data_IF_861932414573
#
_entry.id   IF_861932414573
#
_cell.length_a   1.000
_cell.length_b   1.000
_cell.length_c   1.000
_cell.angle_alpha   90.00
_cell.angle_beta   90.00
_cell.angle_gamma   90.00
#
_symmetry.space_group_name_H-M   'P 1'
#
loop_
_entity.id
_entity.type
_entity.pdbx_description
1 polymer ?
#
# COMPACT_ATOMS: atom_id res chain seq x y z
N UNK A 1 16.45 -54.52 -37.44
CA UNK A 1 17.50 -55.04 -36.74
C UNK A 1 17.96 -54.50 -35.36
N UNK A 2 17.13 -54.75 -34.34
CA UNK A 2 17.68 -55.90 -33.22
C UNK A 2 18.67 -54.81 -32.51
N UNK A 3 18.45 -54.57 -31.31
CA UNK A 3 18.26 -54.89 -29.78
C UNK A 3 19.56 -54.30 -29.13
N UNK A 4 19.56 -53.59 -28.38
CA UNK A 4 19.16 -54.94 -26.84
C UNK A 4 19.21 -54.11 -25.49
N UNK A 5 18.61 -54.10 -24.69
CA UNK A 5 17.83 -53.70 -22.96
C UNK A 5 19.10 -53.93 -22.14
N UNK A 6 19.13 -52.88 -21.36
CA UNK A 6 19.42 -53.45 -20.04
C UNK A 6 19.82 -52.66 -18.72
N UNK A 7 18.93 -53.06 -18.07
CA UNK A 7 17.96 -52.58 -16.59
C UNK A 7 19.56 -52.98 -15.76
N UNK A 8 19.50 -52.48 -15.03
CA UNK A 8 19.82 -52.82 -13.40
C UNK A 8 19.75 -51.98 -12.22
N UNK A 9 18.60 -53.15 -11.64
CA UNK A 9 18.20 -52.75 -10.46
C UNK A 9 19.63 -53.29 -8.82
N UNK A 10 19.68 -52.57 -7.87
CA UNK A 10 20.21 -52.74 -7.28
C UNK A 10 19.74 -52.31 -6.24
N UNK A 11 19.01 -53.31 -5.22
CA UNK A 11 18.91 -53.25 -3.78
C UNK A 11 19.85 -53.10 -2.44
N UNK A 12 19.46 -52.93 -1.57
CA UNK A 12 20.33 -52.83 -0.23
C UNK A 12 19.52 -51.92 0.42
N UNK A 13 18.99 -52.69 1.83
CA UNK A 13 18.97 -53.58 2.95
C UNK A 13 19.30 -52.50 4.08
N UNK A 14 18.26 -52.60 5.35
CA UNK A 14 18.19 -52.08 6.42
C UNK A 14 19.78 -52.21 7.33
N UNK A 15 19.90 -51.80 7.70
CA UNK A 15 21.06 -51.62 9.11
C UNK A 15 20.67 -50.60 10.06
N UNK A 16 19.77 -51.02 11.09
CA UNK A 16 19.43 -50.38 12.39
C UNK A 16 20.57 -50.74 13.13
N UNK A 17 21.23 -49.72 14.08
CA UNK A 17 22.32 -49.34 15.25
C UNK A 17 21.82 -48.80 15.82
N UNK A 18 21.25 -48.72 17.10
CA UNK A 18 20.97 -47.76 18.01
C UNK A 18 22.38 -47.86 18.69
N UNK A 19 22.54 -46.45 19.07
CA UNK A 19 23.58 -46.39 20.14
C UNK A 19 23.27 -44.80 20.61
N UNK A 20 22.31 -45.16 22.18
CA UNK A 20 22.35 -44.07 23.28
C UNK A 20 23.32 -43.37 23.50
N UNK A 21 23.88 -41.77 23.00
CA UNK A 21 24.86 -41.05 23.45
C UNK A 21 24.30 -40.20 24.05
N UNK A 22 24.12 -39.58 25.41
CA UNK A 22 24.11 -38.43 25.59
C UNK A 22 23.74 -37.01 25.40
N UNK A 23 22.63 -36.17 25.86
CA UNK A 23 22.44 -34.97 25.49
C UNK A 23 23.87 -33.96 26.56
N UNK A 24 24.44 -33.42 25.74
CA UNK A 24 25.15 -32.54 26.11
C UNK A 24 24.02 -31.27 26.16
N UNK A 25 23.55 -30.54 26.98
CA UNK A 25 23.07 -29.32 26.52
C UNK A 25 24.14 -28.15 26.82
N UNK A 26 24.48 -28.03 25.49
CA UNK A 26 25.23 -26.99 24.87
C UNK A 26 24.40 -25.64 25.59
N UNK A 27 24.97 -24.92 26.89
CA UNK A 27 24.59 -23.78 27.07
C UNK A 27 24.83 -22.73 26.12
N UNK A 28 24.11 -22.31 25.43
CA UNK A 28 24.11 -21.07 24.04
C UNK A 28 24.04 -19.91 25.83
N UNK A 29 25.18 -19.18 25.98
CA UNK A 29 25.06 -17.93 26.01
C UNK A 29 24.60 -16.71 25.41
N UNK A 30 23.32 -16.56 25.54
CA UNK A 30 22.47 -15.78 25.20
C UNK A 30 22.99 -14.66 25.24
N UNK A 31 24.07 -14.04 25.14
CA UNK A 31 24.61 -12.58 24.28
C UNK A 31 23.56 -11.83 24.33
N UNK A 32 23.29 -11.15 25.79
CA UNK A 32 22.19 -10.12 25.41
C UNK A 32 22.67 -9.01 24.58
N UNK A 33 22.48 -8.70 23.89
CA UNK A 33 22.88 -7.65 23.05
C UNK A 33 21.61 -6.88 23.41
N UNK A 34 22.22 -6.21 24.44
CA UNK A 34 21.42 -4.95 24.63
C UNK A 34 20.85 -3.76 23.51
N UNK A 35 19.96 -4.71 22.74
CA UNK A 35 19.36 -3.70 21.65
C UNK A 35 19.05 -2.11 22.19
N UNK A 36 19.32 -1.02 22.62
CA UNK A 36 18.66 0.28 23.13
C UNK A 36 17.03 0.10 22.84
N UNK A 37 16.43 -0.59 24.01
CA UNK A 37 14.45 -0.37 23.86
C UNK A 37 15.23 1.42 23.07
N UNK A 38 14.66 1.88 22.17
CA UNK A 38 13.81 2.80 21.97
C UNK A 38 12.68 2.57 22.86
N UNK A 39 12.59 4.00 23.91
CA UNK A 39 11.64 3.57 24.78
C UNK A 39 10.53 4.75 23.98
N UNK A 40 9.46 4.18 23.23
CA UNK A 40 8.43 4.46 22.48
C UNK A 40 7.81 5.03 23.80
N UNK A 41 7.61 6.60 23.73
CA UNK A 41 6.78 7.02 25.04
C UNK A 41 5.65 6.25 25.62
N UNK A 42 5.48 6.17 26.68
CA UNK A 42 4.39 5.67 27.47
C UNK A 42 3.09 5.75 26.51
N UNK A 43 2.49 5.75 27.06
CA UNK A 43 0.65 6.19 26.38
C UNK A 43 0.63 7.48 27.30
N UNK A 44 0.63 8.89 26.24
CA UNK A 44 0.86 9.90 26.91
C UNK A 44 -0.61 10.31 26.92
N UNK A 45 -0.80 10.87 27.47
CA UNK A 45 -2.21 11.87 27.93
C UNK A 45 -3.06 11.74 26.53
N UNK A 46 -4.25 11.14 26.18
CA UNK A 46 -5.21 11.61 24.89
C UNK A 46 -5.47 12.94 24.16
N UNK A 47 -4.49 13.95 24.64
CA UNK A 47 -4.24 15.51 24.02
C UNK A 47 -2.80 15.87 23.78
N UNK A 48 -2.08 15.09 24.44
CA UNK A 48 -0.27 15.92 23.86
C UNK A 48 -0.09 15.00 22.60
N UNK A 49 0.57 16.13 22.42
CA UNK A 49 1.03 16.07 20.34
C UNK A 49 2.60 16.32 20.50
N UNK A 50 3.24 15.02 20.29
CA UNK A 50 4.33 15.27 20.09
C UNK A 50 5.03 15.56 18.99
N UNK A 51 6.35 16.28 18.95
CA UNK A 51 6.72 17.40 17.87
C UNK A 51 8.05 16.36 16.98
N UNK A 52 7.71 16.73 15.81
CA UNK A 52 8.41 15.99 14.85
C UNK A 52 9.60 16.55 14.28
N UNK A 53 11.28 16.10 14.30
CA UNK A 53 11.86 16.98 14.03
C UNK A 53 12.72 16.46 13.30
N UNK A 54 13.22 17.47 11.77
CA UNK A 54 14.06 16.75 10.96
C UNK A 54 15.21 16.14 11.23
N UNK A 55 15.43 14.68 11.53
CA UNK A 55 17.16 13.97 11.41
C UNK A 55 17.72 14.11 10.35
N UNK A 56 17.19 13.76 8.77
CA UNK A 56 17.94 13.99 7.92
C UNK A 56 16.99 14.42 7.02
N UNK A 57 17.69 15.23 5.83
CA UNK A 57 17.16 15.77 4.55
C UNK A 57 18.04 15.14 3.53
N UNK A 58 17.56 14.72 2.65
CA UNK A 58 17.81 14.07 1.10
C UNK A 58 17.43 14.47 -0.30
N UNK A 59 18.46 15.20 -0.87
CA UNK A 59 17.79 15.58 -2.09
C UNK A 59 18.21 14.63 -3.21
N UNK A 60 16.97 13.60 -3.93
CA UNK A 60 17.10 12.98 -5.02
C UNK A 60 16.57 13.42 -5.83
N UNK A 61 16.85 14.33 -6.46
CA UNK A 61 16.11 14.78 -7.69
C UNK A 61 17.14 14.15 -8.76
N UNK A 62 18.25 14.32 -8.87
CA UNK A 62 19.10 13.49 -9.33
C UNK A 62 19.13 12.02 -9.96
N UNK A 63 18.55 11.39 -8.64
CA UNK A 63 18.28 9.59 -8.81
C UNK A 63 16.95 9.84 -9.39
N UNK A 64 15.82 10.64 -9.32
CA UNK A 64 14.41 10.27 -10.00
C UNK A 64 15.15 10.56 -11.11
N UNK A 65 15.71 11.65 -11.37
CA UNK A 65 15.75 11.63 -13.25
C UNK A 65 14.72 12.73 -14.00
N UNK A 66 13.80 13.84 -13.31
CA UNK A 66 12.91 14.01 -13.46
C UNK A 66 11.70 15.01 -12.35
N UNK A 67 10.87 15.34 -12.22
CA UNK A 67 9.96 15.41 -11.72
C UNK A 67 9.27 14.56 -10.77
N UNK A 68 8.63 14.09 -9.68
CA UNK A 68 7.86 13.23 -9.14
C UNK A 68 6.03 13.33 -8.95
N UNK A 69 5.26 12.63 -9.34
CA UNK A 69 3.96 12.42 -8.93
C UNK A 69 3.44 12.34 -7.84
N UNK A 70 2.52 12.76 -7.33
CA UNK A 70 1.89 12.64 -5.76
C UNK A 70 1.96 10.90 -5.01
N UNK A 71 2.03 9.84 -5.97
CA UNK A 71 2.07 8.56 -5.43
C UNK A 71 3.22 8.22 -5.01
N UNK A 72 3.48 7.80 -3.30
CA UNK A 72 4.45 7.22 -3.13
C UNK A 72 4.33 6.26 -2.14
N UNK A 73 4.74 4.84 -2.10
CA UNK A 73 5.10 3.95 -1.00
C UNK A 73 5.92 3.76 -0.57
N UNK A 74 5.96 2.90 0.47
CA UNK A 74 7.56 2.06 1.32
C UNK A 74 6.92 0.34 0.98
N UNK A 75 8.84 -0.40 0.80
CA UNK A 75 8.67 -1.27 1.55
C UNK A 75 8.95 -1.44 3.34
N UNK A 76 8.91 -2.99 3.35
CA UNK A 76 9.48 -3.09 4.82
C UNK A 76 11.29 -2.61 5.13
N UNK A 77 11.75 -2.70 3.90
CA UNK A 77 12.58 -2.25 4.74
C UNK A 77 13.22 -0.84 4.57
N UNK A 78 12.27 -0.14 4.28
CA UNK A 78 12.20 1.39 4.17
C UNK A 78 12.34 2.07 2.63
N UNK A 79 12.87 1.42 2.00
CA UNK A 79 12.88 1.78 0.28
C UNK A 79 11.29 2.29 -0.25
N UNK A 80 11.80 3.76 -0.54
CA UNK A 80 10.89 4.32 -1.50
C UNK A 80 10.61 4.00 -3.05
N UNK A 81 9.31 4.03 -3.23
CA UNK A 81 8.78 3.99 -3.99
C UNK A 81 8.01 4.94 -4.70
N UNK A 82 8.78 5.76 -5.85
CA UNK A 82 8.58 7.51 -5.90
C UNK A 82 7.85 7.30 -7.75
N UNK A 83 6.85 7.90 -7.92
CA UNK A 83 6.18 7.35 -9.60
C UNK A 83 6.82 8.79 -9.95
N UNK A 84 7.58 8.40 -11.46
CA UNK A 84 8.38 9.69 -11.95
C UNK A 84 8.14 9.87 -12.67
N UNK A 85 7.23 11.74 -13.27
CA UNK A 85 6.50 12.08 -14.56
C UNK A 85 7.48 12.23 -15.26
N UNK A 86 7.21 10.89 -16.00
CA UNK A 86 7.65 11.18 -17.83
C UNK A 86 6.49 12.43 -18.54
N UNK A 87 7.77 13.12 -19.08
CA UNK A 87 7.02 14.22 -19.72
C UNK A 87 6.69 13.83 -21.54
N UNK A 88 7.29 12.81 -21.96
CA UNK A 88 6.98 11.93 -23.59
C UNK A 88 5.84 10.92 -23.24
N UNK A 89 5.43 10.72 -22.16
CA UNK A 89 4.74 9.61 -22.33
C UNK A 89 3.81 9.89 -20.47
N UNK A 90 3.16 10.71 -19.75
CA UNK A 90 3.27 11.09 -18.40
C UNK A 90 1.94 9.84 -18.27
N UNK A 91 0.83 9.44 -18.93
CA UNK A 91 0.27 7.63 -18.48
C UNK A 91 0.98 6.84 -18.54
N UNK A 92 2.33 6.51 -19.14
CA UNK A 92 3.07 5.19 -19.15
C UNK A 92 4.17 6.00 -17.94
N UNK A 93 3.98 6.90 -17.02
CA UNK A 93 5.07 7.16 -15.59
C UNK A 93 5.97 6.21 -15.15
N UNK A 94 6.86 5.78 -15.19
CA UNK A 94 7.93 4.57 -14.58
C UNK A 94 7.94 5.35 -13.03
N UNK A 95 8.69 3.82 -12.03
CA UNK A 95 7.88 3.99 -10.37
C UNK A 95 9.57 3.95 -10.17
N UNK A 96 10.48 4.76 -9.42
CA UNK A 96 12.10 4.87 -8.96
C UNK A 96 12.01 4.16 -7.45
N UNK A 97 12.50 3.30 -7.40
CA UNK A 97 12.97 2.53 -6.05
C UNK A 97 14.19 3.57 -5.96
N UNK A 98 14.10 3.97 -4.50
CA UNK A 98 15.04 4.51 -4.01
C UNK A 98 15.45 3.99 -2.58
N UNK A 99 16.67 3.80 -1.92
CA UNK A 99 17.11 3.05 -0.80
C UNK A 99 17.08 3.97 0.12
N UNK A 100 17.27 3.64 1.58
CA UNK A 100 17.56 4.57 2.91
C UNK A 100 18.63 5.43 2.72
N UNK A 101 19.77 5.27 1.83
CA UNK A 101 20.77 6.60 1.18
C UNK A 101 20.85 7.57 0.22
N UNK A 102 19.16 7.27 0.07
CA UNK A 102 18.54 8.37 -1.16
C UNK A 102 19.03 8.06 -2.73
N UNK A 103 19.59 6.71 -2.64
CA UNK A 103 20.03 6.30 -4.19
C UNK A 103 19.30 5.29 -4.63
N UNK A 104 19.29 5.26 -5.82
CA UNK A 104 18.22 4.91 -6.95
C UNK A 104 18.83 3.48 -7.08
N UNK A 105 18.04 2.47 -6.43
CA UNK A 105 18.27 0.76 -6.83
C UNK A 105 17.99 0.35 -7.80
N UNK A 106 16.43 0.34 -8.39
CA UNK A 106 15.32 -0.05 -9.51
C UNK A 106 14.69 0.98 -9.92
N UNK A 107 14.64 1.08 -11.41
CA UNK A 107 13.20 1.37 -12.36
C UNK A 107 12.23 0.68 -13.14
N UNK A 108 11.26 0.91 -12.21
CA UNK A 108 10.45 -0.13 -13.05
C UNK A 108 9.63 0.58 -13.87
N UNK A 109 9.60 0.40 -15.15
CA UNK A 109 9.31 1.33 -16.54
C UNK A 109 8.45 0.40 -16.97
N UNK A 110 6.87 0.73 -17.31
CA UNK A 110 5.85 0.21 -18.26
C UNK A 110 5.89 -0.01 -19.50
N UNK A 111 7.01 1.11 -20.13
CA UNK A 111 7.16 0.83 -21.60
C UNK A 111 8.12 -0.37 -21.86
N UNK A 112 8.52 -1.18 -20.96
CA UNK A 112 9.23 -2.58 -21.24
C UNK A 112 8.32 -3.85 -21.72
N UNK A 113 6.75 -2.98 -21.22
CA UNK A 113 5.62 -4.29 -21.87
C UNK A 113 5.34 -3.74 -23.41
N UNK A 114 6.43 -3.59 -24.07
CA UNK A 114 6.07 -2.90 -25.52
C UNK A 114 5.10 -3.89 -26.45
N UNK A 115 5.06 -5.30 -26.37
CA UNK A 115 3.96 -5.95 -26.82
C UNK A 115 2.25 -5.52 -26.48
N UNK A 116 2.41 -5.28 -25.07
CA UNK A 116 0.29 -4.97 -24.80
C UNK A 116 -0.21 -3.84 -25.34
N UNK A 117 0.71 -2.42 -25.53
CA UNK A 117 0.14 -1.55 -26.34
C UNK A 117 -0.39 -0.86 -25.52
N UNK A 118 0.47 -0.87 -24.25
CA UNK A 118 -0.36 -0.01 -23.17
C UNK A 118 -0.79 1.41 -23.30
N UNK A 119 -1.96 1.78 -22.82
CA UNK A 119 -2.30 3.38 -22.76
C UNK A 119 -2.26 4.00 -21.26
N UNK A 120 -1.98 3.42 -20.53
CA UNK A 120 -1.83 3.81 -18.83
C UNK A 120 -1.21 2.91 -17.85
N UNK A 121 -0.50 3.54 -17.64
CA UNK A 121 -0.02 2.66 -16.00
C UNK A 121 -0.06 3.48 -14.30
N UNK A 122 -0.90 2.85 -13.57
CA UNK A 122 -1.02 3.92 -12.40
C UNK A 122 -0.97 3.56 -11.10
N UNK A 123 -1.73 2.74 -10.58
CA UNK A 123 -1.79 2.58 -9.35
C UNK A 123 -0.54 1.12 -9.14
N UNK A 124 0.53 1.00 -7.74
CA UNK A 124 1.15 0.30 -7.70
C UNK A 124 1.28 -0.23 -6.40
N UNK A 125 2.11 -1.10 -6.60
CA UNK A 125 2.30 -1.75 -4.91
C UNK A 125 3.68 -2.63 -4.69
N UNK A 126 4.34 -1.89 -4.07
CA UNK A 126 5.69 -3.16 -3.65
C UNK A 126 5.37 -4.30 -3.07
N UNK A 127 6.63 -4.99 -3.84
CA UNK A 127 6.22 -6.85 -3.61
C UNK A 127 7.29 -7.39 -2.98
N UNK A 128 7.07 -8.48 -1.80
CA UNK A 128 7.91 -8.68 -0.84
C UNK A 128 9.22 -8.86 -1.09
N UNK A 129 9.69 -9.73 -2.27
CA UNK A 129 11.07 -9.75 -3.35
C UNK A 129 11.82 -8.04 -3.49
N UNK A 130 10.89 -7.20 -2.94
CA UNK A 130 11.92 -6.05 -3.69
C UNK A 130 11.05 -5.80 -4.71
N UNK A 131 10.74 -6.67 -5.61
CA UNK A 131 10.15 -6.02 -6.49
C UNK A 131 9.14 -4.93 -6.64
N UNK A 132 7.85 -4.99 -7.65
CA UNK A 132 6.86 -4.37 -7.85
C UNK A 132 5.83 -4.62 -8.82
N UNK A 133 4.55 -4.88 -8.24
CA UNK A 133 3.09 -4.67 -9.11
C UNK A 133 2.31 -3.70 -9.92
N UNK A 134 2.44 -2.95 -10.88
CA UNK A 134 1.70 -1.92 -11.22
C UNK A 134 0.53 -2.19 -12.35
N UNK A 135 -0.72 -1.83 -12.17
CA UNK A 135 -1.87 -1.81 -12.77
C UNK A 135 -2.14 -1.22 -13.83
N UNK A 136 -2.05 -1.31 -15.12
CA UNK A 136 -2.13 -0.88 -16.32
C UNK A 136 -3.21 -1.12 -17.02
N UNK A 137 -3.34 -0.20 -18.27
CA UNK A 137 -5.12 -0.52 -19.30
C UNK A 137 -4.23 -0.34 -20.37
N UNK A 138 -4.79 -1.20 -21.29
CA UNK A 138 -4.35 -1.29 -22.93
C UNK A 138 -6.08 -0.96 -23.56
N UNK A 139 -6.37 -0.47 -24.76
CA UNK A 139 -7.35 0.20 -25.51
C UNK A 139 -8.27 0.84 -24.67
N UNK A 140 -8.49 1.79 -25.22
CA UNK A 140 -9.67 3.06 -25.33
C UNK A 140 -11.03 3.10 -24.59
N UNK A 141 -11.51 1.82 -26.01
CA UNK A 141 -12.82 1.57 -25.80
C UNK A 141 -13.10 0.35 -25.12
N UNK A 142 -12.24 -0.70 -24.88
CA UNK A 142 -12.63 -1.66 -24.60
C UNK A 142 -11.55 -2.32 -23.78
N UNK A 143 -10.90 -1.32 -22.82
CA UNK A 143 -9.66 -1.33 -21.38
C UNK A 143 -9.88 -2.67 -21.31
N UNK A 144 -8.14 -3.78 -21.36
CA UNK A 144 -8.05 -4.78 -20.58
C UNK A 144 -6.79 -4.44 -19.60
N UNK A 145 -7.33 -4.98 -18.45
CA UNK A 145 -6.90 -4.76 -17.25
C UNK A 145 -5.27 -5.83 -16.68
N UNK A 146 -4.18 -4.68 -17.24
CA UNK A 146 -2.81 -5.96 -16.40
C UNK A 146 -2.03 -5.78 -15.24
N UNK A 147 -2.13 -6.80 -14.42
CA UNK A 147 -1.25 -6.71 -13.41
C UNK A 147 0.38 -6.80 -14.35
N UNK A 148 1.21 -5.41 -14.37
CA UNK A 148 2.20 -5.97 -14.57
C UNK A 148 3.53 -6.09 -13.36
N UNK A 149 4.30 -6.88 -13.50
CA UNK A 149 5.44 -7.48 -12.18
C UNK A 149 6.66 -7.09 -13.05
N UNK A 150 7.52 -6.69 -11.94
CA UNK A 150 8.96 -6.00 -12.24
C UNK A 150 9.84 -7.13 -11.11
N UNK A 151 10.50 -7.72 -11.30
CA UNK A 151 11.81 -7.92 -10.07
C UNK A 151 12.35 -6.85 -9.47
N UNK A 152 12.84 -6.85 -8.61
CA UNK A 152 13.14 -6.05 -7.90
C UNK A 152 14.68 -5.42 -8.56
N UNK A 153 15.30 -5.85 -9.42
CA UNK A 153 16.26 -4.74 -10.52
C UNK A 153 15.63 -4.34 -11.46
N UNK A 154 14.20 -3.79 -11.58
CA UNK A 154 13.46 -3.48 -13.06
C UNK A 154 13.09 -4.41 -14.08
N UNK A 155 13.28 -5.78 -13.81
CA UNK A 155 13.03 -6.63 -15.43
C UNK A 155 11.30 -6.76 -15.31
N UNK A 156 11.21 -7.06 -16.60
CA UNK A 156 9.73 -6.84 -16.43
C UNK A 156 9.49 -8.80 -16.28
N UNK A 157 8.55 -9.29 -15.71
CA UNK A 157 7.91 -10.54 -15.98
C UNK A 157 7.35 -10.93 -16.80
N UNK A 158 6.63 -11.60 -16.89
CA UNK A 158 5.02 -12.17 -17.83
C UNK A 158 3.90 -11.23 -16.86
N UNK A 159 3.31 -10.20 -17.79
CA UNK A 159 2.05 -9.84 -17.37
C UNK A 159 0.93 -10.86 -16.89
N UNK A 160 0.39 -9.94 -16.01
CA UNK A 160 -1.09 -11.16 -15.57
C UNK A 160 -1.80 -10.42 -16.22
N UNK A 161 -3.24 -10.88 -17.02
CA UNK A 161 -4.27 -10.08 -17.46
C UNK A 161 -5.52 -10.44 -16.22
N UNK A 162 -6.30 -9.36 -15.53
CA UNK A 162 -7.60 -9.54 -14.80
C UNK A 162 -8.87 -9.99 -15.44
N UNK A 163 -9.18 -10.69 -15.34
CA UNK A 163 -10.64 -11.05 -15.81
C UNK A 163 -11.94 -10.03 -14.81
N UNK A 164 -11.52 -8.94 -15.61
CA UNK A 164 -12.56 -7.68 -15.27
C UNK A 164 -12.39 -6.59 -16.26
N UNK A 165 -13.71 -5.77 -16.37
CA UNK A 165 -13.44 -4.48 -16.88
C UNK A 165 -13.89 -2.97 -15.55
N UNK A 166 -12.98 -2.45 -15.41
CA UNK A 166 -13.38 -1.70 -14.30
C UNK A 166 -12.03 -0.15 -14.50
N UNK A 167 -12.25 0.74 -13.80
CA UNK A 167 -11.43 2.11 -13.42
C UNK A 167 -10.79 1.62 -12.65
N UNK A 168 -9.38 1.43 -12.15
CA UNK A 168 -9.28 1.25 -10.73
C UNK A 168 -8.37 2.77 -10.25
N UNK A 169 -8.48 2.64 -9.16
CA UNK A 169 -8.46 3.30 -7.96
C UNK A 169 -7.55 3.17 -6.78
N UNK A 170 -7.40 1.86 -6.61
CA UNK A 170 -6.53 1.30 -5.42
C UNK A 170 -5.92 0.13 -5.94
N UNK A 171 -4.86 -0.15 -5.51
CA UNK A 171 -4.34 -1.54 -5.81
C UNK A 171 -3.12 -1.90 -4.75
N UNK A 172 -3.81 -3.40 -4.24
CA UNK A 172 -2.83 -3.54 -3.52
C UNK A 172 -2.28 -5.27 -3.79
N UNK A 173 -0.99 -5.67 -3.58
CA UNK A 173 -0.39 -7.12 -3.33
C UNK A 173 -0.23 -7.72 -2.60
N UNK A 174 -1.28 -8.94 -2.37
CA UNK A 174 -0.79 -9.56 -0.91
C UNK A 174 0.76 -10.63 -1.06
N UNK A 175 1.13 -10.84 0.19
CA UNK A 175 1.91 -11.35 0.37
C UNK A 175 2.61 -12.91 -0.70
N UNK A 176 0.66 -13.55 -0.98
CA UNK A 176 1.08 -14.46 -1.62
C UNK A 176 0.72 -14.59 -3.37
N UNK A 177 1.15 -13.29 -3.58
CA UNK A 177 1.15 -12.53 -5.14
C UNK A 177 -0.49 -12.85 -5.79
N UNK A 178 -1.76 -12.71 -4.37
CA UNK A 178 -2.80 -12.28 -4.82
C UNK A 178 -3.10 -10.81 -4.66
N UNK A 179 -4.32 -10.27 -5.47
CA UNK A 179 -4.14 -8.72 -5.77
C UNK A 179 -5.62 -8.23 -4.97
N UNK A 180 -5.37 -7.28 -4.27
CA UNK A 180 -6.55 -6.18 -4.15
C UNK A 180 -6.87 -5.40 -5.37
N UNK A 181 -8.05 -4.85 -5.80
CA UNK A 181 -8.30 -4.21 -6.73
C UNK A 181 -10.00 -3.21 -6.59
N UNK A 182 -9.48 -2.10 -6.23
CA UNK A 182 -11.01 -1.29 -6.17
C UNK A 182 -10.99 -0.21 -7.22
N UNK A 183 -12.29 -0.08 -7.51
CA UNK A 183 -12.81 1.33 -8.25
C UNK A 183 -13.94 1.11 -9.05
N UNK A 184 -14.36 1.54 -9.95
CA UNK A 184 -15.53 1.94 -10.54
C UNK A 184 -16.00 0.96 -11.66
N UNK A 185 -16.56 0.18 -11.51
CA UNK A 185 -17.27 -0.80 -12.94
C UNK A 185 -18.12 -0.13 -13.87
N UNK A 186 -18.24 -0.09 -14.91
CA UNK A 186 -19.04 0.89 -15.91
C UNK A 186 -19.59 -0.20 -16.61
N UNK A 187 -21.45 -0.12 -17.30
CA UNK A 187 -21.28 -0.51 -18.65
C UNK A 187 -20.98 0.16 -19.39
N UNK A 188 -19.84 0.05 -19.94
CA UNK A 188 -19.51 0.87 -21.59
C UNK A 188 -20.03 1.11 -22.39
N UNK A 189 -21.47 0.70 -22.37
CA UNK A 189 -22.50 0.41 -24.07
C UNK A 189 -23.26 1.53 -23.14
N UNK A 190 -23.57 2.28 -21.63
CA UNK A 190 -24.32 3.12 -21.45
C UNK A 190 -23.73 4.29 -21.23
N UNK A 191 -24.10 5.24 -21.63
CA UNK A 191 -23.36 6.93 -21.58
C UNK A 191 -24.12 7.37 -20.41
N UNK A 192 -24.79 7.10 -19.72
CA UNK A 192 -25.65 7.47 -18.32
C UNK A 192 -25.01 6.66 -16.99
N UNK A 193 -24.06 5.96 -17.00
CA UNK A 193 -23.66 4.32 -16.28
C UNK A 193 -22.86 5.06 -15.63
N UNK A 194 -23.39 6.32 -14.14
CA UNK A 194 -22.36 6.65 -13.20
C UNK A 194 -21.48 5.92 -12.84
N UNK A 195 -21.06 4.54 -13.26
CA UNK A 195 -20.85 3.24 -12.52
C UNK A 195 -20.92 3.02 -11.18
N UNK A 196 -20.84 1.71 -10.61
CA UNK A 196 -21.06 1.15 -9.54
C UNK A 196 -19.18 0.80 -8.83
N UNK A 197 -19.37 0.82 -7.42
CA UNK A 197 -18.14 0.59 -6.50
C UNK A 197 -17.90 -0.83 -6.73
N UNK A 198 -16.15 -1.12 -6.69
CA UNK A 198 -15.95 -2.50 -7.44
C UNK A 198 -14.94 -2.77 -6.72
N UNK A 199 -14.63 -3.62 -5.38
CA UNK A 199 -13.42 -4.25 -4.86
C UNK A 199 -13.54 -5.31 -4.70
N UNK A 200 -12.88 -6.12 -5.49
CA UNK A 200 -12.37 -7.35 -5.38
C UNK A 200 -10.66 -7.96 -5.38
N UNK A 201 -10.89 -9.36 -4.62
CA UNK A 201 -9.13 -10.14 -4.85
C UNK A 201 -9.28 -10.78 -5.69
N UNK A 202 -8.18 -10.89 -6.11
CA UNK A 202 -8.18 -11.44 -7.81
C UNK A 202 -6.36 -12.86 -7.29
N UNK A 203 -6.49 -13.55 -7.64
CA UNK A 203 -5.63 -14.41 -7.48
C UNK A 203 -4.32 -14.15 -8.66
N UNK A 204 -2.87 -14.56 -8.55
CA UNK A 204 -2.06 -14.11 -8.89
C UNK A 204 -1.74 -14.49 -10.46
N UNK A 205 -2.66 -15.38 -11.03
CA UNK A 205 -2.61 -15.15 -12.47
C UNK A 205 -4.28 -14.79 -13.35
N UNK A 206 -4.74 -13.76 -12.05
CA UNK A 206 -5.98 -12.36 -13.00
C UNK A 206 -6.93 -13.36 -12.60
N UNK A 207 -7.70 -14.14 -11.69
CA UNK A 207 -9.23 -14.98 -11.71
C UNK A 207 -10.05 -13.64 -10.84
N UNK A 208 -10.63 -13.52 -10.49
CA UNK A 208 -12.13 -12.95 -9.20
C UNK A 208 -11.85 -14.42 -8.74
N UNK A 209 -11.43 -14.05 -7.07
CA UNK A 209 -11.45 -15.31 -6.09
C UNK A 209 -12.82 -14.37 -5.18
N UNK A 210 -12.55 -13.27 -4.94
CA UNK A 210 -14.22 -12.37 -4.58
C UNK A 210 -14.07 -11.38 -4.53
N UNK A 211 -15.58 -10.89 -4.47
CA UNK A 211 -16.10 -9.65 -4.36
C UNK A 211 -16.55 -8.73 -3.12
N UNK A 212 -15.95 -7.82 -2.67
CA UNK A 212 -16.09 -7.08 -1.45
C UNK A 212 -17.16 -6.31 -1.45
N UNK A 213 -17.90 -6.53 -0.33
CA UNK A 213 -19.29 -5.17 -0.03
C UNK A 213 -18.92 -4.81 1.39
N UNK A 214 -18.47 -3.42 1.50
CA UNK A 214 -18.69 -2.16 2.53
C UNK A 214 -19.64 -1.99 2.75
N UNK A 215 -19.98 -1.88 4.29
CA UNK A 215 -20.85 -1.22 4.42
C UNK A 215 -20.62 0.25 5.00
N UNK A 216 -21.85 1.28 4.34
CA UNK A 216 -21.59 2.51 4.81
C UNK A 216 -21.69 2.78 6.10
N UNK A 217 -20.63 3.71 6.86
CA UNK A 217 -21.28 4.14 8.14
C UNK A 217 -22.24 4.67 8.09
N UNK A 218 -22.73 4.78 9.25
CA UNK A 218 -23.94 5.02 9.79
C UNK A 218 -24.18 6.40 9.49
N UNK A 219 -22.90 7.44 9.39
CA UNK A 219 -23.09 8.46 9.42
C UNK A 219 -23.27 9.01 8.31
N UNK A 220 -22.98 8.44 6.50
CA UNK A 220 -23.36 8.66 5.77
C UNK A 220 -24.26 8.66 5.08
N UNK A 221 -24.72 7.54 5.85
CA UNK A 221 -26.58 7.16 5.48
C UNK A 221 -27.48 8.05 6.01
N UNK A 222 -27.29 8.82 7.30
CA UNK A 222 -27.72 9.62 7.95
C UNK A 222 -27.33 11.25 7.01
N UNK A 223 -26.40 11.29 6.32
CA UNK A 223 -26.12 12.98 5.95
C UNK A 223 -26.57 12.26 4.42
N UNK A 224 -27.27 11.38 3.55
CA UNK A 224 -27.74 11.27 2.27
C UNK A 224 -29.21 11.10 2.87
N UNK A 225 -29.97 10.54 4.09
CA UNK A 225 -31.41 11.26 4.46
C UNK A 225 -31.32 12.21 4.78
N UNK A 226 -30.39 13.39 5.32
CA UNK A 226 -31.00 14.72 5.68
C UNK A 226 -30.84 15.81 4.16
N UNK A 227 -29.96 15.28 3.05
CA UNK A 227 -30.54 15.61 1.58
C UNK A 227 -31.80 15.34 1.18
N UNK A 228 -32.07 14.51 2.06
CA UNK A 228 -33.55 14.04 0.79
C UNK A 228 -34.99 14.96 1.18
N UNK A 229 -34.50 16.14 1.94
CA UNK A 229 -35.88 16.73 1.29
C UNK A 229 -35.58 18.33 0.24
N UNK A 230 -34.34 18.53 -0.48
CA UNK A 230 -34.01 19.34 -1.11
C UNK A 230 -34.66 19.18 -2.92
N UNK A 231 -35.35 18.39 -2.72
CA UNK A 231 -35.99 18.38 -4.34
C UNK A 231 -36.31 17.40 -5.06
N UNK A 232 -37.81 17.01 -5.21
CA UNK A 232 -38.01 15.67 -5.14
C UNK A 232 -37.87 15.16 -7.06
N UNK A 233 -37.09 16.24 -7.61
CA UNK A 233 -36.85 15.64 -9.14
C UNK A 233 -35.33 15.27 -9.21
N UNK A 234 -34.78 16.13 -8.52
CA UNK A 234 -33.37 15.66 -8.45
C UNK A 234 -33.00 13.96 -8.04
N UNK A 235 -33.97 13.26 -7.05
CA UNK A 235 -34.28 12.44 -6.11
C UNK A 235 -34.15 11.17 -7.02
N UNK A 236 -34.42 10.95 -8.24
CA UNK A 236 -34.77 9.75 -8.83
C UNK A 236 -33.42 9.57 -9.30
N UNK A 237 -32.47 10.47 -9.65
CA UNK A 237 -31.12 10.23 -10.61
C UNK A 237 -30.07 10.06 -9.24
N UNK A 238 -30.01 10.50 -8.01
CA UNK A 238 -29.11 10.59 -7.12
C UNK A 238 -29.35 9.02 -6.12
N UNK A 239 -30.39 8.17 -6.40
CA UNK A 239 -31.11 7.12 -6.13
C UNK A 239 -29.63 5.95 -6.54
N UNK A 240 -29.41 6.32 -7.63
CA UNK A 240 -28.52 5.27 -8.47
C UNK A 240 -27.11 5.40 -8.42
N UNK A 241 -26.55 6.47 -7.75
CA UNK A 241 -25.36 6.31 -7.27
C UNK A 241 -24.62 5.76 -6.29
N UNK A 242 -23.75 4.67 -6.19
CA UNK A 242 -23.83 4.08 -5.30
C UNK A 242 -22.48 4.94 -4.26
N UNK A 243 -22.44 4.83 -2.98
CA UNK A 243 -22.06 6.25 -2.02
C UNK A 243 -20.63 5.42 -2.38
N UNK A 244 -19.52 6.86 -3.05
CA UNK A 244 -17.98 6.31 -3.36
C UNK A 244 -17.79 5.54 -2.18
N UNK A 245 -16.90 4.60 -1.90
CA UNK A 245 -16.26 4.15 -0.80
C UNK A 245 -15.09 4.91 -0.57
N UNK A 246 -14.52 5.37 -1.36
CA UNK A 246 -13.35 6.37 -0.45
C UNK A 246 -11.86 5.89 -0.45
N UNK A 247 -12.16 4.67 -0.76
CA UNK A 247 -10.90 3.90 -0.40
C UNK A 247 -9.45 4.50 -1.15
N UNK A 248 -8.89 5.45 0.06
CA UNK A 248 -7.73 5.63 -0.88
C UNK A 248 -6.48 4.91 -0.50
N UNK A 249 -6.02 3.99 0.23
CA UNK A 249 -4.90 3.68 0.21
C UNK A 249 -5.00 2.01 0.67
N UNK A 250 -4.01 1.29 -0.05
CA UNK A 250 -4.14 -0.04 0.30
C UNK A 250 -2.47 -0.64 1.04
N UNK A 251 -2.09 -1.20 1.83
CA UNK A 251 -0.91 -1.58 2.69
C UNK A 251 -0.61 -3.02 2.82
N UNK A 252 0.52 -3.74 2.69
CA UNK A 252 0.66 -4.69 2.76
C UNK A 252 0.93 -4.83 4.55
N UNK A 253 0.35 -6.08 5.46
CA UNK A 253 0.81 -6.50 6.44
C UNK A 253 1.93 -7.35 6.96
N UNK A 254 1.99 -6.90 7.68
CA UNK A 254 3.26 -8.18 8.01
C UNK A 254 2.75 -9.71 8.42
N UNK A 255 1.30 -9.50 8.76
CA UNK A 255 0.82 -10.49 9.10
C UNK A 255 0.17 -11.32 7.80
N UNK A 256 0.25 -10.54 6.56
CA UNK A 256 -0.12 -11.61 5.53
C UNK A 256 -1.79 -10.94 4.89
N UNK A 257 -2.04 -9.96 5.51
CA UNK A 257 -3.55 -9.46 5.43
C UNK A 257 -3.45 -8.17 4.65
N UNK A 258 -3.94 -7.36 3.78
CA UNK A 258 -3.73 -6.16 3.49
C UNK A 258 -4.96 -5.45 4.35
N UNK A 259 -4.55 -3.87 4.77
CA UNK A 259 -5.23 -2.95 5.16
C UNK A 259 -5.27 -1.56 4.36
N UNK A 260 -6.62 -1.61 4.09
CA UNK A 260 -7.31 -0.59 3.56
C UNK A 260 -7.98 0.36 3.73
N UNK A 261 -7.42 1.75 3.68
CA UNK A 261 -7.89 3.01 4.42
C UNK A 261 -8.86 3.77 3.58
N UNK A 262 -10.05 3.84 4.40
CA UNK A 262 -11.14 4.90 3.97
C UNK A 262 -10.81 5.93 4.54
N UNK A 263 -10.89 7.16 3.74
CA UNK A 263 -11.14 8.63 4.11
C UNK A 263 -12.57 8.35 4.68
N UNK A 264 -12.79 8.32 5.93
CA UNK A 264 -13.37 8.86 7.07
C UNK A 264 -13.50 9.78 8.06
N UNK A 265 -14.39 9.97 8.57
CA UNK A 265 -14.08 10.69 10.16
C UNK A 265 -14.97 9.42 10.97
N UNK A 266 -14.91 9.15 11.86
CA UNK A 266 -12.97 8.59 12.07
C UNK A 266 -12.74 7.88 11.00
N UNK A 267 -11.71 7.95 10.64
CA UNK A 267 -11.08 6.89 9.70
C UNK A 267 -11.28 5.44 9.76
N UNK A 268 -11.36 4.79 8.55
CA UNK A 268 -11.73 3.09 8.73
C UNK A 268 -10.55 2.43 8.39
N UNK A 269 -9.95 1.67 8.57
CA UNK A 269 -9.23 0.61 7.81
C UNK A 269 -9.56 -0.73 8.58
N UNK A 270 -10.13 -1.09 7.33
CA UNK A 270 -10.34 -2.71 6.99
C UNK A 270 -9.15 -3.68 6.42
N UNK A 271 -9.10 -4.79 7.44
CA UNK A 271 -7.87 -5.85 7.49
C UNK A 271 -8.80 -6.70 6.74
N UNK A 272 -8.01 -7.09 5.39
CA UNK A 272 -8.66 -8.41 4.00
C UNK A 272 -7.56 -9.49 4.12
N UNK A 273 -8.11 -10.40 4.36
CA UNK A 273 -7.44 -11.60 4.32
C UNK A 273 -6.87 -12.16 2.49
N UNK A 274 -6.28 -12.58 1.89
CA UNK A 274 -6.19 -13.13 0.71
C UNK A 274 -7.16 -13.87 0.01
N UNK A 275 -8.25 -14.48 0.73
CA UNK A 275 -9.46 -14.95 0.64
C UNK A 275 -10.43 -14.04 0.19
N UNK A 276 -10.12 -13.02 0.15
CA UNK A 276 -11.13 -11.60 -0.11
C UNK A 276 -12.24 -11.48 1.58
N UNK A 277 -11.29 -12.31 2.59
CA UNK A 277 -12.23 -12.06 3.69
C UNK A 277 -11.47 -10.68 4.19
N UNK A 278 -12.85 -9.89 4.62
CA UNK A 278 -12.81 -8.83 5.88
C UNK A 278 -12.85 -9.44 7.00
N UNK A 279 -11.61 -9.07 7.86
CA UNK A 279 -11.08 -9.89 9.18
C UNK A 279 -11.70 -8.75 10.58
N UNK A 280 -11.78 -7.91 9.98
CA UNK A 280 -11.91 -6.49 10.83
C UNK A 280 -12.11 -4.97 10.51
N UNK A 281 -12.59 -4.04 10.87
CA UNK A 281 -13.08 -3.19 10.59
C UNK A 281 -12.11 -1.93 11.95
N UNK A 282 -11.08 -1.19 11.60
CA UNK A 282 -10.11 -0.61 12.74
C UNK A 282 -10.95 0.83 12.63
N UNK A 283 -11.25 1.26 13.86
CA UNK A 283 -11.44 2.69 13.37
C UNK A 283 -10.50 3.60 14.43
N UNK A 284 -9.91 4.59 13.69
CA UNK A 284 -8.82 5.32 14.08
C UNK A 284 -9.77 6.81 14.21
N UNK A 285 -9.45 7.62 15.04
CA UNK A 285 -10.05 9.16 15.64
C UNK A 285 -8.60 9.89 14.88
N UNK A 286 -9.72 11.07 14.60
CA UNK A 286 -8.74 12.76 13.97
C UNK A 286 -8.52 12.89 14.73
N UNK A 287 -6.90 13.65 14.82
CA UNK A 287 -6.32 14.58 16.09
C UNK A 287 -6.32 15.64 15.61
N UNK A 288 -7.29 16.31 14.50
CA UNK A 288 -7.71 17.37 14.50
C UNK A 288 -9.28 17.66 13.80
N UNK A 289 -9.90 18.25 14.58
CA UNK A 289 -11.34 18.65 14.03
C UNK A 289 -11.24 19.06 12.53
N UNK A 290 -12.41 17.57 12.28
CA UNK A 290 -12.96 18.06 11.00
C UNK A 290 -11.54 17.91 9.71
N UNK A 291 -10.41 16.93 10.24
CA UNK A 291 -9.19 16.71 9.07
C UNK A 291 -9.93 14.69 9.03
N UNK A 292 -9.61 15.02 7.42
CA UNK A 292 -9.32 13.06 6.75
C UNK A 292 -8.69 12.89 6.67
N UNK A 293 -8.31 11.53 6.66
CA UNK A 293 -6.87 10.58 6.59
C UNK A 293 -6.41 10.93 5.15
N UNK A 294 -5.36 11.35 4.95
CA UNK A 294 -4.45 12.11 3.80
C UNK A 294 -3.56 10.78 3.10
N UNK A 295 -3.14 9.61 4.35
CA UNK A 295 -2.00 8.32 3.72
C UNK A 295 -1.78 7.78 4.69
N UNK A 296 -1.27 6.52 4.92
CA UNK A 296 -1.00 5.88 5.60
C UNK A 296 -0.05 5.00 5.89
N UNK A 297 0.48 4.31 6.72
CA UNK A 297 1.50 3.33 6.53
C UNK A 297 1.39 2.09 7.59
N UNK A 298 1.88 1.11 6.90
CA UNK A 298 1.75 -0.26 7.98
C UNK A 298 2.84 -0.92 8.16
N UNK A 299 3.58 -0.73 9.64
CA UNK A 299 5.09 -1.05 10.03
C UNK A 299 4.91 -2.33 11.00
N UNK A 300 4.89 -3.26 11.12
CA UNK A 300 5.18 -4.69 11.72
C UNK A 300 3.76 -4.58 13.01
N UNK A 301 3.54 -4.49 13.90
CA UNK A 301 2.10 -4.36 14.81
C UNK A 301 1.54 -2.81 15.05
N UNK A 302 1.77 -1.80 14.32
CA UNK A 302 2.09 0.09 14.15
C UNK A 302 1.35 0.09 12.91
N UNK A 303 0.20 1.00 13.07
CA UNK A 303 0.03 2.07 11.19
C UNK A 303 0.09 2.97 11.67
N UNK A 304 0.38 3.75 11.10
CA UNK A 304 0.88 5.40 10.95
C UNK A 304 -0.42 6.00 10.21
N UNK A 305 -1.32 6.94 10.46
CA UNK A 305 -2.07 7.58 9.70
C UNK A 305 -2.22 9.04 9.66
N UNK A 306 -1.81 9.74 8.54
CA UNK A 306 -1.55 11.05 7.91
C UNK A 306 -3.10 11.84 8.24
N UNK A 307 -3.43 13.32 9.09
CA UNK A 307 -4.54 13.78 8.74
C UNK A 307 -3.96 15.21 8.29
N UNK A 308 -4.80 15.42 7.53
CA UNK A 308 -4.37 17.22 7.22
C UNK A 308 -5.86 17.62 7.03
N UNK A 309 -5.65 18.98 7.58
CA UNK A 309 -7.25 19.72 7.55
C UNK A 309 -6.59 21.01 6.88
N UNK A 310 -7.37 21.23 5.67
CA UNK A 310 -7.04 22.22 4.77
C UNK A 310 -7.05 23.89 5.18
N UNK A 311 -8.43 24.02 5.90
CA UNK A 311 -8.23 25.55 6.84
C UNK A 311 -7.25 25.96 7.26
N UNK A 312 -6.66 24.83 8.62
CA UNK A 312 -5.41 25.30 9.45
C UNK A 312 -4.16 24.77 8.37
N UNK A 313 -3.99 24.33 6.89
CA UNK A 313 -2.49 23.89 6.74
C UNK A 313 -2.04 23.19 7.44
N UNK A 314 -2.43 22.36 8.37
CA UNK A 314 -1.72 21.26 9.64
C UNK A 314 -1.81 20.36 9.25
N UNK A 315 -0.63 19.04 9.35
CA UNK A 315 -0.37 17.83 9.56
C UNK A 315 -0.02 17.33 10.52
N UNK A 316 -1.21 16.57 11.16
CA UNK A 316 -1.11 15.40 12.28
C UNK A 316 -0.77 13.88 11.99
N UNK A 317 -0.09 13.51 12.60
CA UNK A 317 0.48 11.79 12.22
C UNK A 317 0.08 11.15 13.53
N UNK A 318 -1.15 10.19 13.08
CA UNK A 318 -1.70 9.60 14.57
C UNK A 318 -1.07 7.80 14.00
N UNK A 319 0.21 7.45 15.11
CA UNK A 319 0.46 6.18 15.21
C UNK A 319 -0.66 5.42 15.77
N UNK A 320 -0.90 4.32 15.05
CA UNK A 320 -2.21 3.43 16.39
C UNK A 320 -1.62 1.46 16.34
N UNK A 321 -2.27 0.90 17.06
CA UNK A 321 -2.15 -0.70 17.28
C UNK A 321 -2.75 -0.99 15.88
N UNK A 322 -2.13 -1.94 15.04
CA UNK A 322 -2.91 -1.94 13.69
C UNK A 322 -3.47 -3.22 14.05
N UNK A 323 -3.80 -3.65 15.34
CA UNK A 323 -4.52 -5.27 15.82
C UNK A 323 -6.03 -3.82 16.25
N UNK A 324 -5.78 -3.38 17.40
CA UNK A 324 -7.06 -2.59 17.51
C UNK A 324 -7.46 -1.37 17.59
N UNK A 325 -6.52 -0.31 16.65
CA UNK A 325 -7.07 1.18 16.22
C UNK A 325 -6.57 1.47 17.82
N UNK A 326 -6.40 1.20 18.66
CA UNK A 326 -6.11 2.07 19.88
C UNK A 326 -4.30 2.99 19.88
N UNK A 327 -5.17 4.25 19.69
CA UNK A 327 -3.99 5.61 19.77
C UNK A 327 -2.95 4.99 20.74
N UNK A 328 -1.80 5.36 19.91
CA UNK A 328 -0.30 4.99 20.58
C UNK A 328 -0.08 6.37 21.01
N UNK A 329 0.19 7.47 19.94
CA UNK A 329 0.91 8.64 20.08
C UNK A 329 -0.02 9.16 18.72
N UNK A 330 -0.10 10.70 18.88
CA UNK A 330 -0.21 11.96 17.79
C UNK A 330 0.98 12.81 17.99
N UNK A 331 1.54 13.06 16.41
CA UNK A 331 2.53 13.53 16.23
C UNK A 331 1.88 14.77 15.30
N UNK A 332 3.08 15.80 15.63
CA UNK A 332 3.06 16.69 14.57
C UNK A 332 4.21 18.06 14.52
N UNK A 333 3.82 17.91 12.77
CA UNK A 333 5.12 18.84 12.39
C UNK A 333 4.92 20.57 13.02
N UNK A 334 6.04 20.54 13.54
CA UNK A 334 6.41 22.03 14.23
C UNK A 334 6.35 23.31 12.83
N UNK A 335 6.93 22.36 11.29
CA UNK A 335 6.71 23.63 9.94
C UNK A 335 8.24 22.89 9.94
N UNK A 336 8.34 22.31 8.62
CA UNK A 336 8.84 22.22 7.29
C UNK A 336 9.11 20.33 7.16
N UNK A 337 8.44 19.92 7.28
CA UNK A 337 8.22 18.43 7.29
C UNK A 337 7.74 17.84 5.76
N UNK A 338 7.17 19.10 5.28
CA UNK A 338 6.54 19.08 3.63
C UNK A 338 5.22 17.80 4.17
N UNK A 339 3.96 18.50 3.30
CA UNK A 339 2.88 17.61 3.19
C UNK A 339 2.53 16.37 2.80
N UNK A 340 3.72 15.79 2.46
CA UNK A 340 3.24 14.44 2.59
C UNK A 340 3.91 13.16 3.07
N UNK A 341 3.32 12.66 3.63
CA UNK A 341 3.67 11.50 4.58
C UNK A 341 4.01 10.38 3.82
N UNK A 342 4.91 9.93 3.85
CA UNK A 342 5.34 8.42 3.19
C UNK A 342 5.77 6.87 3.81
N UNK A 343 6.41 7.41 4.76
CA UNK A 343 6.28 5.78 5.72
C UNK A 343 6.60 5.94 7.40
N UNK A 344 6.40 5.13 7.93
CA UNK A 344 6.82 5.01 9.31
C UNK A 344 7.63 3.45 9.50
N UNK A 345 8.85 3.51 10.12
CA UNK A 345 9.37 2.35 10.74
C UNK A 345 9.12 2.35 12.17
N UNK A 346 8.67 1.42 12.33
CA UNK A 346 7.71 1.04 13.88
C UNK A 346 8.88 0.66 14.52
N UNK A 347 9.84 0.34 14.32
CA UNK A 347 10.99 -0.71 14.66
C UNK A 347 12.42 0.52 15.38
N UNK A 348 12.09 1.48 14.09
CA UNK A 348 13.11 2.66 14.95
C UNK A 348 12.74 4.00 15.14
N UNK A 349 11.53 4.09 15.18
CA UNK A 349 10.79 5.43 15.61
C UNK A 349 10.81 6.69 14.28
N UNK A 350 11.18 6.32 13.09
CA UNK A 350 11.58 7.00 12.27
C UNK A 350 9.74 7.57 11.12
N UNK A 351 10.07 8.63 10.67
CA UNK A 351 8.75 9.09 9.59
C UNK A 351 9.48 9.48 8.56
N UNK A 352 9.28 9.28 7.53
CA UNK A 352 9.53 9.64 5.81
C UNK A 352 8.67 10.94 5.67
N UNK A 353 8.96 11.99 5.31
CA UNK A 353 8.01 12.82 4.30
C UNK A 353 8.57 13.47 2.90
N UNK A 354 7.50 13.67 2.21
CA UNK A 354 8.16 14.24 0.72
C UNK A 354 7.94 15.90 0.49
N UNK A 355 8.99 16.37 -0.02
CA UNK A 355 8.34 18.00 -0.37
C UNK A 355 9.21 18.08 -1.18
N UNK A 356 8.65 19.16 -2.01
CA UNK A 356 9.28 19.90 -3.41
C UNK A 356 10.26 20.81 -2.24
N UNK A 357 11.19 21.08 -3.01
CA UNK A 357 12.98 21.69 -2.14
C UNK A 357 12.75 22.69 -3.44
N UNK A 358 13.99 23.79 -3.15
CA UNK A 358 14.40 25.03 -4.00
C UNK A 358 14.22 24.17 -5.40
N UNK A 359 12.95 25.22 -7.01
CA UNK A 359 13.93 24.70 -7.83
C UNK A 359 12.81 23.00 -8.46
N UNK A 360 12.24 22.95 -7.66
CA UNK A 360 11.63 21.54 -7.55
C UNK A 360 11.90 20.36 -7.58
N UNK A 361 13.12 20.49 -6.71
CA UNK A 361 14.03 19.34 -6.47
C UNK A 361 12.67 18.41 -5.63
N UNK A 362 13.04 17.34 -5.98
CA UNK A 362 12.41 16.47 -4.52
C UNK A 362 13.52 15.87 -3.32
N UNK A 363 12.93 16.02 -2.21
CA UNK A 363 13.70 16.02 -1.04
C UNK A 363 12.82 15.15 -0.56
N UNK A 364 13.67 14.11 0.34
CA UNK A 364 12.62 13.19 1.10
C UNK A 364 13.72 13.50 2.83
N UNK A 365 12.53 13.75 3.40
CA UNK A 365 13.19 14.17 4.66
C UNK A 365 12.59 13.03 5.96
N UNK A 366 13.73 12.45 6.51
CA UNK A 366 13.25 11.83 8.00
C UNK A 366 13.54 12.15 9.19
N UNK A 367 12.08 12.34 9.89
CA UNK A 367 12.31 13.21 11.04
C UNK A 367 11.59 11.74 12.44
N UNK A 368 12.09 12.17 13.48
CA UNK A 368 11.71 11.45 14.74
C UNK A 368 11.01 12.72 15.71
N UNK A 369 10.53 11.81 16.89
CA UNK A 369 10.17 12.59 18.19
C UNK A 369 11.54 13.03 18.74
N UNK A 370 11.28 14.11 19.01
CA UNK A 370 12.25 14.75 20.61
C UNK A 370 11.13 14.60 21.87
#
# INVERSE_FOLDING_TARGET
MKSVFTAWAALVACIFFGLSAGLSVAQINSGTDTLAKIQVPGPTDAGSTISLHASSTMNVVSEMGGAFMSSSKCDADGNLYIRKLAMDRPLLSPVVKIDSDGKRVALFDPAAFSRLALDRADAFSPALDGGMYQIAESGVLNPRIYVLHFSSDGSPSAPILLDANFEVYTFAAFADGNFLVSGLQRDGLNKNDHGRNFTAVFSADGRELAQLSFEAPAQEAAKAGAQKEISKSAQKDAEKAAPTLNLAEAESGSDGNLYVMRRSSPALVYVIAPSGKVMKTIKVGSPLPDALPSSFHVSGNQMALSFWNDESQRQKVVVADAQTGRKIASYGDPGGLGPSFACFSANEGVFTFLQLGEGNALEVIRAEAQ
#
